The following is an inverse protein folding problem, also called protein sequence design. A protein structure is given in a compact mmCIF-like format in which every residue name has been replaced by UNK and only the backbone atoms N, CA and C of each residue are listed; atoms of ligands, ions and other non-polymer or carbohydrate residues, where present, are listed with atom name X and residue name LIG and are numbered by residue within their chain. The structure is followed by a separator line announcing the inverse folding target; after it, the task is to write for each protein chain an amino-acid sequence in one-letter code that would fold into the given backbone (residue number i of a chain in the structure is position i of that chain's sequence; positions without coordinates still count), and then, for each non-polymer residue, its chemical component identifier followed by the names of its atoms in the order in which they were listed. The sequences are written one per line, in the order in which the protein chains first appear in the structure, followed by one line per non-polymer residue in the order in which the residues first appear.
data_IF_799243599774
#
_entry.id   IF_799243599774
#
_cell.length_a   1.000
_cell.length_b   1.000
_cell.length_c   1.000
_cell.angle_alpha   90.00
_cell.angle_beta   90.00
_cell.angle_gamma   90.00
#
_symmetry.space_group_name_H-M   'P 1'
#
loop_
_entity.id
_entity.type
_entity.pdbx_description
1 polymer ?
#
# COMPACT_ATOMS: atom_id res chain seq x y z
N UNK A 1 -16.77 6.75 -13.28
CA UNK A 1 -15.15 7.09 -13.33
C UNK A 1 -13.92 6.87 -14.16
N UNK A 2 -14.03 7.42 -15.14
CA UNK A 2 -13.22 7.46 -16.14
C UNK A 2 -11.78 7.05 -15.57
N UNK A 3 -10.94 5.98 -16.20
CA UNK A 3 -9.34 5.73 -15.36
C UNK A 3 -8.93 6.62 -16.86
N UNK A 4 -8.11 7.62 -16.43
CA UNK A 4 -7.01 8.48 -17.30
C UNK A 4 -5.78 8.26 -17.12
N UNK A 5 -5.60 7.03 -18.61
CA UNK A 5 -3.88 6.89 -18.73
C UNK A 5 -3.43 7.76 -19.07
N UNK A 6 -2.33 8.60 -18.16
CA UNK A 6 -1.33 9.59 -18.56
C UNK A 6 -0.12 8.86 -19.23
N UNK A 7 0.38 7.90 -18.24
CA UNK A 7 1.91 7.18 -19.05
C UNK A 7 1.60 5.98 -19.07
N UNK A 8 2.25 5.22 -20.05
CA UNK A 8 2.59 3.73 -19.51
C UNK A 8 4.39 4.04 -19.46
N UNK A 9 4.38 2.61 -18.04
CA UNK A 9 5.96 3.09 -17.65
C UNK A 9 6.79 2.25 -18.69
N UNK A 10 7.64 2.92 -18.77
CA UNK A 10 8.59 1.61 -19.89
C UNK A 10 9.25 0.48 -19.10
N UNK A 11 9.04 -0.52 -19.52
CA UNK A 11 9.88 -1.60 -19.02
C UNK A 11 11.33 -1.57 -19.39
N UNK A 12 12.07 -1.84 -18.72
CA UNK A 12 13.69 -2.28 -18.40
C UNK A 12 13.85 -3.60 -19.60
N UNK A 13 15.14 -3.79 -19.75
CA UNK A 13 15.29 -4.99 -20.45
C UNK A 13 14.94 -6.68 -20.01
N UNK A 14 14.57 -6.09 -18.33
CA UNK A 14 14.53 -7.59 -17.41
C UNK A 14 12.75 -7.49 -17.88
N UNK A 15 12.05 -6.36 -18.53
CA UNK A 15 10.68 -6.47 -18.25
C UNK A 15 10.25 -5.78 -17.30
N UNK A 16 11.19 -5.41 -16.37
CA UNK A 16 10.64 -4.39 -14.98
C UNK A 16 9.96 -2.85 -15.29
N UNK A 17 9.42 -2.90 -15.03
CA UNK A 17 8.47 -1.42 -15.02
C UNK A 17 9.09 -0.20 -14.29
N UNK A 18 9.74 1.26 -15.09
CA UNK A 18 10.71 2.02 -14.69
C UNK A 18 9.48 2.90 -13.79
N UNK A 19 9.36 2.83 -12.01
CA UNK A 19 9.27 3.91 -11.59
C UNK A 19 9.57 5.35 -11.46
N UNK A 20 11.02 5.48 -11.57
CA UNK A 20 11.49 6.68 -11.89
C UNK A 20 11.19 7.52 -13.19
N UNK A 21 10.95 6.42 -14.56
CA UNK A 21 10.66 7.28 -15.40
C UNK A 21 8.92 7.75 -15.72
N UNK A 22 8.42 7.19 -14.78
CA UNK A 22 6.72 7.62 -14.52
C UNK A 22 6.94 8.79 -13.41
N UNK A 23 7.51 8.76 -12.54
CA UNK A 23 7.43 10.37 -11.34
C UNK A 23 8.22 11.32 -12.15
N UNK A 24 9.21 11.03 -12.72
CA UNK A 24 9.84 12.45 -13.08
C UNK A 24 9.01 13.09 -14.30
N UNK A 25 8.14 12.55 -14.71
CA UNK A 25 6.78 13.22 -15.78
C UNK A 25 6.30 13.45 -15.17
N UNK A 26 5.87 13.48 -13.87
CA UNK A 26 4.12 13.89 -13.42
C UNK A 26 4.33 14.60 -12.43
N UNK A 27 3.64 15.71 -12.70
CA UNK A 27 3.55 17.02 -11.11
C UNK A 27 2.91 15.81 -10.17
N UNK A 28 3.17 14.99 -8.86
CA UNK A 28 2.71 14.54 -7.74
C UNK A 28 2.11 15.64 -7.01
N UNK A 29 2.46 16.88 -7.18
CA UNK A 29 1.36 17.97 -6.66
C UNK A 29 0.13 17.65 -7.01
N UNK A 30 -0.63 17.23 -8.24
CA UNK A 30 -1.86 17.61 -8.30
C UNK A 30 -2.59 16.00 -8.03
N UNK A 31 -2.09 15.25 -7.32
CA UNK A 31 -2.74 14.03 -6.81
C UNK A 31 -2.78 14.14 -5.29
N UNK A 32 -3.53 14.14 -4.51
CA UNK A 32 -3.83 14.15 -3.26
C UNK A 32 -3.28 12.13 -2.34
N UNK A 33 -3.65 11.33 -3.35
CA UNK A 33 -2.82 9.86 -3.35
C UNK A 33 -2.29 9.04 -3.91
N UNK A 34 -1.16 8.59 -4.04
CA UNK A 34 -0.69 7.88 -4.49
C UNK A 34 -0.25 6.26 -4.37
N UNK A 35 -0.82 5.55 -5.30
CA UNK A 35 -0.42 3.79 -4.81
C UNK A 35 0.41 3.38 -5.86
N UNK A 36 1.46 2.57 -5.09
CA UNK A 36 2.73 2.16 -5.61
C UNK A 36 2.38 0.71 -5.62
N UNK A 37 3.03 0.23 -6.08
CA UNK A 37 3.89 -1.69 -6.00
C UNK A 37 3.46 -2.13 -6.86
N UNK A 38 2.18 -2.75 -6.95
CA UNK A 38 1.55 -3.75 -8.02
C UNK A 38 2.13 -3.69 -9.45
N UNK A 39 2.73 -5.00 -9.70
CA UNK A 39 3.23 -4.93 -11.04
C UNK A 39 4.60 -4.15 -11.54
N UNK A 40 5.15 -3.54 -10.96
CA UNK A 40 6.56 -2.65 -10.83
C UNK A 40 7.72 -3.54 -10.91
N UNK A 41 7.54 -4.85 -10.60
CA UNK A 41 8.87 -5.68 -10.29
C UNK A 41 10.36 -5.04 -9.56
N UNK A 42 10.81 -6.05 -9.18
CA UNK A 42 12.20 -5.61 -8.34
C UNK A 42 13.65 -5.00 -9.14
N UNK A 43 13.39 -3.64 -9.25
CA UNK A 43 14.73 -2.87 -9.55
C UNK A 43 15.23 -2.09 -9.03
N UNK A 44 16.77 -2.37 -8.51
CA UNK A 44 17.31 -1.99 -6.69
C UNK A 44 17.65 -0.14 -7.35
N UNK A 45 18.26 -0.03 -8.98
CA UNK A 45 18.53 0.50 -9.44
C UNK A 45 17.55 2.24 -9.74
N UNK A 46 16.82 1.21 -10.61
CA UNK A 46 15.26 1.93 -10.31
C UNK A 46 14.56 2.85 -9.07
N UNK A 47 14.53 2.23 -8.14
CA UNK A 47 14.42 2.71 -6.82
C UNK A 47 15.13 3.30 -6.17
N UNK A 48 16.48 3.18 -6.16
CA UNK A 48 17.05 4.25 -5.82
C UNK A 48 16.97 5.46 -6.30
N UNK A 49 16.65 6.22 -7.74
CA UNK A 49 16.28 7.15 -8.71
C UNK A 49 14.81 7.34 -7.93
N UNK A 50 14.04 6.68 -7.67
CA UNK A 50 12.22 6.77 -7.67
C UNK A 50 12.15 7.26 -6.40
N UNK A 51 12.83 6.67 -5.37
CA UNK A 51 12.69 6.86 -3.62
C UNK A 51 12.39 8.46 -3.20
N UNK A 52 13.44 9.28 -3.76
CA UNK A 52 13.47 10.49 -3.46
C UNK A 52 12.20 11.09 -3.84
N UNK A 53 11.58 11.32 -5.03
CA UNK A 53 10.20 11.59 -5.54
C UNK A 53 9.05 11.15 -4.42
N UNK A 54 9.17 10.12 -4.10
CA UNK A 54 8.51 9.46 -3.04
C UNK A 54 8.65 9.93 -1.50
N UNK A 55 9.32 9.85 -1.59
CA UNK A 55 9.78 10.94 0.02
C UNK A 55 9.57 12.41 0.63
N UNK A 56 9.67 12.97 -0.84
CA UNK A 56 9.07 14.55 -1.03
C UNK A 56 7.36 14.62 -1.23
N UNK A 57 7.46 13.57 -1.75
CA UNK A 57 5.37 12.98 -2.37
C UNK A 57 4.45 13.48 -1.08
N UNK A 58 3.84 15.41 -1.17
CA UNK A 58 3.36 15.84 -0.01
C UNK A 58 1.82 14.73 0.31
N UNK A 59 1.20 14.23 -0.66
CA UNK A 59 -0.04 13.83 0.05
C UNK A 59 0.03 12.10 0.28
N UNK A 60 -1.07 11.33 0.45
CA UNK A 60 -1.22 10.37 0.84
C UNK A 60 -0.36 8.96 -0.13
N UNK A 61 0.49 8.60 0.74
CA UNK A 61 1.42 7.45 0.01
C UNK A 61 1.05 5.73 0.52
N UNK A 62 0.33 5.35 -0.60
CA UNK A 62 -0.38 3.31 -0.63
C UNK A 62 1.13 2.90 -1.30
N UNK A 63 1.82 2.16 -0.58
CA UNK A 63 2.56 1.13 -0.74
C UNK A 63 2.01 -0.73 -0.62
N UNK A 64 2.45 -1.28 -1.96
CA UNK A 64 1.73 -2.76 -1.39
C UNK A 64 3.08 -3.53 -2.60
N UNK A 65 2.67 -4.82 -2.47
CA UNK A 65 3.82 -5.70 -3.47
C UNK A 65 4.90 -5.01 -3.61
N UNK A 66 5.64 -5.12 -4.96
CA UNK A 66 6.48 -4.82 -5.24
C UNK A 66 7.17 -3.63 -4.76
N UNK A 67 6.74 -2.57 -4.35
CA UNK A 67 7.22 -1.53 -3.79
C UNK A 67 7.81 -2.12 -2.00
N UNK A 68 6.91 -2.79 -1.46
CA UNK A 68 7.32 -3.13 -0.24
C UNK A 68 8.46 -3.99 -0.61
N UNK A 69 8.73 -5.06 -1.28
CA UNK A 69 9.87 -5.52 -1.77
C UNK A 69 11.11 -4.87 -1.50
N UNK A 70 10.84 -3.99 -2.77
CA UNK A 70 11.63 -2.75 -2.83
C UNK A 70 12.44 -1.95 -1.91
N UNK A 71 11.38 -1.44 -0.88
CA UNK A 71 11.73 -1.20 0.64
C UNK A 71 12.67 -2.40 1.09
N UNK A 72 12.52 -3.00 1.57
CA UNK A 72 13.11 -4.31 2.44
C UNK A 72 14.36 -4.82 1.33
N UNK A 73 14.56 -4.92 0.62
CA UNK A 73 15.93 -4.92 -0.23
C UNK A 73 16.57 -3.19 -0.26
N UNK A 74 16.69 -2.43 -0.35
CA UNK A 74 16.99 -1.03 0.04
C UNK A 74 17.81 -0.73 0.79
N UNK A 75 18.60 0.13 1.02
CA UNK A 75 20.09 -0.16 1.69
C UNK A 75 19.08 1.07 2.99
N UNK A 76 18.06 1.70 2.89
CA UNK A 76 17.33 2.09 4.14
C UNK A 76 16.22 1.13 4.65
N UNK A 77 15.60 0.08 4.04
CA UNK A 77 14.56 -0.49 4.56
C UNK A 77 13.56 -0.06 5.01
N UNK A 78 13.04 -0.21 6.43
CA UNK A 78 11.88 0.32 6.83
C UNK A 78 12.27 1.49 7.54
N UNK A 79 13.57 1.97 7.15
CA UNK A 79 13.75 3.49 8.04
C UNK A 79 13.25 4.49 6.71
N UNK A 80 13.19 4.06 5.60
CA UNK A 80 12.27 4.56 4.74
C UNK A 80 10.67 5.26 5.37
N UNK A 81 10.23 4.85 5.73
CA UNK A 81 9.24 5.26 6.53
C UNK A 81 9.11 6.67 7.47
N UNK A 82 10.48 5.90 8.39
CA UNK A 82 10.87 7.23 9.70
C UNK A 82 11.31 8.58 8.50
N UNK A 83 11.64 8.27 7.38
CA UNK A 83 12.41 9.43 7.02
C UNK A 83 11.54 10.25 5.97
N UNK A 84 9.95 9.50 5.83
CA UNK A 84 9.17 10.24 5.25
C UNK A 84 8.14 11.15 6.61
N UNK A 85 7.91 12.08 6.04
CA UNK A 85 7.84 13.21 6.81
C UNK A 85 6.17 13.23 6.60
N UNK A 86 5.66 12.96 5.81
CA UNK A 86 4.35 12.71 5.28
C UNK A 86 3.48 11.32 5.65
N UNK A 87 1.91 11.23 5.23
CA UNK A 87 1.46 9.79 5.59
C UNK A 87 1.05 8.77 4.80
N UNK A 88 1.59 7.72 5.26
CA UNK A 88 1.88 6.69 4.48
C UNK A 88 1.10 5.19 5.37
N UNK A 89 0.52 4.90 4.13
CA UNK A 89 0.07 4.00 4.56
C UNK A 89 0.43 2.54 3.57
N UNK A 90 0.65 1.16 4.18
CA UNK A 90 1.03 -0.12 3.61
C UNK A 90 0.48 -0.96 3.38
N UNK A 91 0.31 -2.33 2.64
CA UNK A 91 -0.16 -3.34 3.04
C UNK A 91 -0.05 -4.67 2.77
N UNK A 92 1.10 -5.31 3.42
CA UNK A 92 1.74 -5.70 3.71
C UNK A 92 1.16 -7.41 3.65
N UNK A 93 1.23 -8.44 3.14
CA UNK A 93 0.96 -9.61 3.62
C UNK A 93 2.22 -10.53 4.61
N UNK A 94 1.92 -11.19 5.23
CA UNK A 94 2.21 -11.76 6.18
C UNK A 94 4.39 -11.94 5.79
N UNK A 95 4.56 -12.31 4.40
CA UNK A 95 6.17 -12.39 4.00
C UNK A 95 6.60 -11.52 3.80
N UNK A 96 5.90 -10.33 3.37
CA UNK A 96 6.45 -9.07 2.64
C UNK A 96 6.83 -8.27 4.40
N UNK A 97 5.71 -8.49 5.41
CA UNK A 97 6.12 -7.78 6.76
C UNK A 97 6.94 -8.13 7.46
N UNK A 98 7.68 -9.89 7.12
CA UNK A 98 8.16 -10.30 7.75
C UNK A 98 10.19 -9.64 7.52
N UNK A 99 10.15 -9.31 5.85
CA UNK A 99 11.36 -8.91 5.14
C UNK A 99 11.31 -7.07 5.19
N UNK A 100 10.26 -6.45 5.37
CA UNK A 100 10.17 -5.23 6.21
C UNK A 100 10.33 -5.15 7.62
N UNK A 101 10.05 -5.89 8.55
CA UNK A 101 10.33 -5.70 9.67
C UNK A 101 10.69 -6.81 10.44
N UNK A 102 12.53 -7.69 9.98
CA UNK A 102 12.82 -8.53 10.59
C UNK A 102 13.27 -8.25 12.03
N UNK A 103 13.24 -7.31 12.72
CA UNK A 103 13.06 -7.20 14.30
C UNK A 103 12.01 -6.79 14.98
N UNK A 104 10.96 -7.07 14.04
CA UNK A 104 9.67 -6.91 15.11
C UNK A 104 9.04 -7.66 15.38
N UNK A 105 8.87 -8.31 16.79
CA UNK A 105 8.24 -9.77 17.31
C UNK A 105 7.53 -9.29 18.32
N UNK A 106 6.11 -10.44 18.33
CA UNK A 106 5.20 -10.10 18.91
C UNK A 106 4.88 -11.58 19.13
N UNK A 107 3.69 -11.98 19.76
CA UNK A 107 3.01 -13.36 20.51
C UNK A 107 1.50 -13.38 19.24
N UNK A 108 1.38 -12.12 18.43
CA UNK A 108 0.18 -12.34 17.95
C UNK A 108 0.23 -10.90 16.84
N UNK A 109 -0.19 -11.49 15.50
CA UNK A 109 -0.60 -11.03 14.30
C UNK A 109 -1.04 -9.18 14.63
N UNK A 110 -1.70 -9.09 15.46
CA UNK A 110 -2.32 -7.68 16.43
C UNK A 110 -0.81 -7.02 16.58
N UNK A 111 -0.25 -7.53 17.65
CA UNK A 111 0.87 -7.31 18.15
C UNK A 111 1.61 -6.48 16.98
N UNK A 112 2.05 -7.42 16.11
CA UNK A 112 2.86 -7.36 15.18
C UNK A 112 2.29 -6.04 14.27
N UNK A 113 1.63 -5.60 13.80
CA UNK A 113 1.14 -5.02 13.46
C UNK A 113 1.03 -3.45 13.90
N UNK A 114 0.44 -3.70 15.23
CA UNK A 114 0.72 -2.17 16.13
C UNK A 114 1.84 -1.81 16.25
N UNK A 115 3.11 -2.45 17.18
CA UNK A 115 4.63 -2.36 17.27
C UNK A 115 5.26 -2.27 15.90
N UNK A 116 4.77 -2.62 14.59
CA UNK A 116 5.41 -1.55 13.73
C UNK A 116 4.64 -0.77 12.69
N UNK A 117 3.53 -0.04 13.43
CA UNK A 117 3.04 0.84 12.65
C UNK A 117 3.00 1.82 13.96
N UNK A 118 3.89 1.64 15.22
CA UNK A 118 3.83 2.94 16.01
C UNK A 118 5.73 3.01 16.34
N UNK A 119 6.35 1.97 15.75
CA UNK A 119 8.14 2.37 15.75
C UNK A 119 8.17 2.96 14.10
N UNK A 120 7.48 2.86 13.29
CA UNK A 120 7.68 3.73 12.18
C UNK A 120 6.80 4.61 11.45
N UNK A 121 5.87 4.93 12.64
CA UNK A 121 4.58 6.03 12.40
C UNK A 121 3.82 5.77 11.02
N UNK A 122 3.52 4.34 10.62
CA UNK A 122 2.55 4.28 9.45
C UNK A 122 1.23 3.81 9.44
N UNK A 123 0.13 3.40 8.84
CA UNK A 123 -0.66 2.95 8.68
C UNK A 123 -0.51 1.56 8.55
N UNK A 124 -1.00 0.48 8.64
CA UNK A 124 -0.68 -0.76 8.11
C UNK A 124 -1.89 -1.59 8.13
N UNK A 125 -2.10 -1.89 7.09
CA UNK A 125 -2.71 -3.20 6.71
C UNK A 125 -2.17 -4.74 6.49
N UNK A 126 -2.16 -5.56 7.63
CA UNK A 126 -1.52 -6.46 7.51
C UNK A 126 -2.68 -7.50 7.15
N UNK A 127 -2.16 -7.84 6.06
CA UNK A 127 -3.00 -8.86 4.99
C UNK A 127 -2.95 -10.50 5.95
N UNK A 128 -4.05 -11.02 5.63
CA UNK A 128 -4.46 -12.11 5.85
C UNK A 128 -6.01 -13.07 6.66
N UNK A 129 -6.00 -13.94 6.72
CA UNK A 129 -7.87 -14.62 6.57
C UNK A 129 -8.54 -13.38 7.86
N UNK A 130 -7.74 -13.12 8.78
CA UNK A 130 -8.31 -11.83 9.86
C UNK A 130 -7.56 -10.51 9.11
N UNK A 131 -7.59 -10.17 8.47
CA UNK A 131 -6.97 -8.99 8.32
C UNK A 131 -6.96 -7.39 9.17
N UNK A 132 -5.77 -7.26 9.32
CA UNK A 132 -5.98 -6.25 10.61
C UNK A 132 -5.21 -5.16 9.98
N UNK A 133 -5.73 -3.83 10.51
CA UNK A 133 -4.99 -2.18 10.44
C UNK A 133 -4.93 -1.76 11.35
N UNK A 134 -3.47 -1.17 11.65
CA UNK A 134 -3.21 -0.82 12.44
C UNK A 134 -2.53 0.75 12.76
N UNK A 135 -2.70 1.54 13.14
CA UNK A 135 -1.95 2.70 13.64
C UNK A 135 -1.22 2.63 14.97
N UNK A 136 -0.71 4.18 15.30
CA UNK A 136 0.57 3.81 16.40
C UNK A 136 -0.33 4.08 17.64
N UNK A 137 -1.55 4.10 17.48
CA UNK A 137 -2.79 3.97 18.69
C UNK A 137 -4.00 3.43 19.10
N UNK A 138 -4.45 2.33 17.69
CA UNK A 138 -5.57 1.70 17.51
C UNK A 138 -4.63 0.69 16.87
N UNK A 139 -5.71 -0.58 16.88
CA UNK A 139 -6.04 -1.98 16.10
C UNK A 139 -7.57 -1.91 15.72
N UNK A 140 -7.95 -2.63 14.77
CA UNK A 140 -8.98 -2.88 13.73
C UNK A 140 -8.37 -4.20 13.19
N UNK A 141 -9.58 -5.55 14.22
CA UNK A 141 -9.57 -6.41 13.23
C UNK A 141 -10.60 -7.07 12.35
N UNK A 142 -10.52 -7.31 11.30
CA UNK A 142 -11.78 -7.58 10.62
C UNK A 142 -12.27 -8.60 10.37
N UNK A 143 -12.77 -9.42 10.91
CA UNK A 143 -13.73 -10.74 10.88
C UNK A 143 -14.11 -10.93 9.85
N UNK A 144 -14.23 -12.23 8.89
CA UNK A 144 -15.27 -12.71 8.04
C UNK A 144 -15.04 -12.27 6.51
N UNK A 145 -13.18 -11.68 6.35
CA UNK A 145 -12.54 -11.80 4.96
C UNK A 145 -12.84 -13.28 4.49
N UNK A 146 -13.44 -13.95 4.09
CA UNK A 146 -13.80 -14.96 3.50
C UNK A 146 -12.32 -15.48 2.66
N UNK A 147 -12.03 -16.98 2.62
CA UNK A 147 -10.78 -17.61 1.58
C UNK A 147 -11.43 -17.26 0.35
N UNK A 148 -12.87 -16.61 -0.21
CA UNK A 148 -12.79 -16.35 -1.48
C UNK A 148 -12.06 -14.65 -1.88
N UNK A 149 -11.95 -14.11 -0.81
CA UNK A 149 -11.25 -12.65 -0.97
C UNK A 149 -9.93 -12.98 -1.85
N UNK A 150 -9.14 -14.35 -1.45
CA UNK A 150 -7.82 -14.51 -1.74
C UNK A 150 -7.48 -15.08 -2.95
N UNK A 151 -8.20 -14.32 -3.99
CA UNK A 151 -7.90 -14.81 -5.73
C UNK A 151 -6.63 -13.79 -6.06
N UNK A 152 -6.40 -13.90 -6.96
CA UNK A 152 -4.92 -13.15 -7.65
C UNK A 152 -5.55 -11.91 -8.34
N UNK A 153 -4.87 -11.05 -7.84
CA UNK A 153 -5.25 -9.72 -8.30
C UNK A 153 -6.48 -8.50 -7.44
N UNK A 154 -7.26 -9.23 -6.95
CA UNK A 154 -7.93 -8.73 -5.67
C UNK A 154 -6.82 -8.09 -4.84
N UNK A 155 -5.78 -8.34 -4.47
CA UNK A 155 -5.01 -7.13 -3.77
C UNK A 155 -4.43 -5.76 -4.47
N UNK A 156 -4.24 -6.11 -5.25
CA UNK A 156 -4.07 -4.76 -6.74
C UNK A 156 -5.14 -4.04 -6.78
N UNK A 157 -6.40 -4.38 -7.03
CA UNK A 157 -7.74 -3.84 -6.76
C UNK A 157 -7.94 -3.07 -5.81
N UNK A 158 -7.56 -3.35 -4.46
CA UNK A 158 -7.76 -3.03 -3.04
C UNK A 158 -6.62 -2.11 -2.96
N UNK A 159 -5.35 -1.47 -3.15
CA UNK A 159 -4.49 -0.45 -3.33
C UNK A 159 -4.88 0.32 -4.10
N UNK A 160 -5.84 0.20 -5.45
CA UNK A 160 -6.37 1.25 -6.03
C UNK A 160 -7.41 1.79 -5.49
N UNK A 161 -8.45 0.93 -4.84
CA UNK A 161 -9.68 1.27 -4.42
C UNK A 161 -9.32 2.01 -3.26
N UNK A 162 -8.52 1.77 -2.29
CA UNK A 162 -8.02 2.70 -1.06
C UNK A 162 -7.50 3.79 -1.74
N UNK A 163 -6.76 4.10 -3.24
CA UNK A 163 -6.00 5.21 -3.22
C UNK A 163 -7.22 6.21 -3.80
N UNK A 164 -8.03 5.80 -4.35
CA UNK A 164 -9.47 6.49 -5.05
C UNK A 164 -10.24 6.83 -4.11
N UNK A 165 -10.61 6.15 -3.34
CA UNK A 165 -11.19 6.42 -2.16
C UNK A 165 -10.82 7.40 -1.30
N UNK A 166 -9.48 7.64 -1.05
CA UNK A 166 -9.07 8.61 -0.12
C UNK A 166 -8.82 9.93 -0.58
N UNK A 167 -8.65 9.80 -2.07
CA UNK A 167 -8.44 11.15 -3.20
C UNK A 167 -10.02 11.48 -2.84
N UNK A 168 -11.04 11.13 -3.11
CA UNK A 168 -12.10 11.52 -2.90
C UNK A 168 -12.65 12.18 -1.20
N UNK A 169 -11.99 11.16 -0.28
CA UNK A 169 -12.47 11.90 0.65
C UNK A 169 -11.32 12.87 1.18
N UNK A 170 -10.57 13.07 0.78
CA UNK A 170 -9.68 14.30 1.07
C UNK A 170 -10.12 15.50 0.10
N UNK A 171 -11.07 15.30 -0.43
CA UNK A 171 -11.55 16.62 -1.20
C UNK A 171 -12.98 17.13 -0.20
N UNK A 172 -13.28 16.52 0.62
CA UNK A 172 -14.34 16.94 1.28
C UNK A 172 -13.54 16.97 3.27
N UNK A 173 -12.59 16.20 3.15
CA UNK A 173 -11.84 15.89 4.72
C UNK A 173 -10.26 16.38 4.63
N UNK A 174 -9.59 17.45 5.47
CA UNK A 174 -8.41 17.68 4.27
C UNK A 174 -7.21 16.73 5.21
N UNK A 175 -8.09 15.98 6.06
CA UNK A 175 -7.38 14.95 6.83
C UNK A 175 -7.65 13.51 7.18
N UNK A 176 -7.76 12.41 6.26
CA UNK A 176 -8.05 11.39 6.33
C UNK A 176 -7.26 10.72 7.47
N UNK A 177 -7.89 9.57 8.39
CA UNK A 177 -7.38 9.08 9.70
C UNK A 177 -7.24 7.10 9.15
N UNK A 178 -6.56 6.44 9.72
CA UNK A 178 -6.66 4.90 9.78
C UNK A 178 -7.83 4.38 9.87
N UNK A 179 -8.96 4.95 11.01
CA UNK A 179 -10.42 4.81 10.69
C UNK A 179 -10.88 5.02 9.20
N UNK A 180 -11.17 5.67 8.44
CA UNK A 180 -10.72 6.00 6.98
C UNK A 180 -10.30 4.69 5.89
N UNK A 181 -8.99 4.13 6.37
CA UNK A 181 -8.46 3.07 5.76
C UNK A 181 -9.01 2.07 6.10
N UNK A 182 -9.32 1.35 7.49
CA UNK A 182 -10.42 0.14 8.15
C UNK A 182 -11.62 0.12 7.30
N UNK A 183 -12.25 1.62 7.45
CA UNK A 183 -13.34 1.46 6.42
C UNK A 183 -13.44 1.02 4.95
N UNK A 184 -12.25 1.45 4.28
CA UNK A 184 -11.92 1.02 2.93
C UNK A 184 -12.03 -0.31 2.38
N UNK A 185 -10.93 -1.09 3.65
CA UNK A 185 -10.89 -2.39 3.77
C UNK A 185 -12.10 -3.49 3.75
N UNK A 186 -12.83 -2.88 4.66
CA UNK A 186 -14.02 -3.20 5.01
C UNK A 186 -15.27 -3.73 4.01
N UNK A 187 -14.93 -2.05 3.22
CA UNK A 187 -16.18 -2.12 1.99
C UNK A 187 -15.58 -2.82 0.82
N UNK A 188 -14.17 -3.10 0.70
CA UNK A 188 -13.52 -3.86 -0.33
C UNK A 188 -14.21 -5.40 -0.47
N UNK A 189 -13.48 -5.70 1.30
CA UNK A 189 -14.14 -6.94 1.79
C UNK A 189 -15.34 -7.14 1.41
N UNK A 190 -16.58 -6.49 1.69
CA UNK A 190 -18.03 -7.23 1.95
C UNK A 190 -18.26 -6.82 0.16
N UNK A 191 -17.51 -6.11 -0.70
CA UNK A 191 -18.11 -5.79 -2.18
C UNK A 191 -17.32 -7.46 -2.69
N UNK A 192 -15.95 -7.98 -2.09
CA UNK A 192 -15.45 -9.25 -2.64
C UNK A 192 -16.61 -10.77 -2.11
N UNK A 193 -17.05 -10.54 -0.94
CA UNK A 193 -18.04 -11.62 -0.93
C UNK A 193 -19.18 -11.65 -1.25
N UNK A 194 -19.62 -10.73 -1.93
CA UNK A 194 -20.99 -10.98 -2.84
C UNK A 194 -20.44 -11.37 -4.69
N UNK A 195 -18.93 -11.19 -4.41
CA UNK A 195 -18.72 -11.59 -6.02
C UNK A 195 -19.57 -13.55 -5.83
N UNK A 196 -19.78 -13.33 -6.99
CA UNK A 196 -20.48 -15.14 -7.86
C UNK A 196 -19.18 -15.85 -7.60
N UNK A 197 -18.82 -17.28 -6.69
CA UNK A 197 -18.20 -18.01 -7.28
C UNK A 197 -17.92 -18.40 -9.14
N UNK A 198 -16.54 -17.69 -9.13
CA UNK A 198 -15.85 -18.00 -10.24
C UNK A 198 -16.21 -16.42 -11.43
N UNK A 199 -16.25 -15.46 -10.69
CA UNK A 199 -15.97 -14.28 -11.71
C UNK A 199 -15.02 -13.83 -11.34
N UNK A 200 -14.14 -13.31 -12.47
CA UNK A 200 -13.02 -12.39 -12.42
C UNK A 200 -13.38 -11.34 -11.45
N UNK A 201 -12.20 -10.24 -10.64
CA UNK A 201 -12.10 -9.39 -10.43
C UNK A 201 -12.16 -8.57 -11.72
N UNK A 202 -13.27 -7.37 -11.52
CA UNK A 202 -13.82 -6.75 -12.93
C UNK A 202 -13.87 -5.29 -12.17
#
# INVERSE_FOLDING_TARGET
PEIVLKETMQSNQNGNASLFSALKNIDLSAFDSLAVGPGIGIDNDDWQKSKDYLMDYGGLLILDADALNRISESKLGANFFLERKFKTWITPHSKEFRRLFPNINSATNLGLAFDAAKEFNISILFKGANSIVADSKKVWQLFGTDSQTARAGLGDLLSGFIAGSSAIDLTFCRNITTDFFAKYVLLHSFAASKCKSGSNAS
#
